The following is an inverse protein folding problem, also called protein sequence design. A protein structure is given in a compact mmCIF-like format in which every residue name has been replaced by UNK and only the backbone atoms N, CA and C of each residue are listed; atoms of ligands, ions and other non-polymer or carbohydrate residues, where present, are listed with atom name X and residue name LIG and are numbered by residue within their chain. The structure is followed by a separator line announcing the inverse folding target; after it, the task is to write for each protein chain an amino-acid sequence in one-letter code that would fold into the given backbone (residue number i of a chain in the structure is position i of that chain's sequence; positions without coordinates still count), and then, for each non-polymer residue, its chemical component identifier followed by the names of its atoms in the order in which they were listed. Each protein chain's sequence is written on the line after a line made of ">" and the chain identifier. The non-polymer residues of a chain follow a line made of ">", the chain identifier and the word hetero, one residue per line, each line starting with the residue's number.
data_IF_250871873058
#
_entry.id   IF_250871873058
#
_cell.length_a   1.000
_cell.length_b   1.000
_cell.length_c   1.000
_cell.angle_alpha   90.00
_cell.angle_beta   90.00
_cell.angle_gamma   90.00
#
_symmetry.space_group_name_H-M   'P 1'
#
loop_
_entity.id
_entity.type
_entity.pdbx_description
1 polymer ?
#
# COMPACT_ATOMS: atom_id res chain seq x y z
N UNK A 1 -10.87 0.63 7.96
CA UNK A 1 -9.38 0.37 8.04
C UNK A 1 -8.98 1.31 8.37
N UNK A 2 -9.36 2.54 7.72
CA UNK A 2 -8.46 3.73 8.14
C UNK A 2 -9.33 4.19 9.45
N UNK A 3 -8.55 5.76 9.89
CA UNK A 3 -8.96 6.34 10.86
C UNK A 3 -10.03 7.14 10.38
N UNK A 4 -11.60 7.69 10.97
CA UNK A 4 -12.39 8.60 10.36
C UNK A 4 -12.28 9.94 10.59
N UNK A 5 -11.29 10.65 10.39
CA UNK A 5 -10.91 11.79 10.52
C UNK A 5 -10.22 12.26 9.30
N UNK A 6 -9.96 14.01 9.84
CA UNK A 6 -9.42 14.58 8.74
C UNK A 6 -7.78 13.88 8.22
N UNK A 7 -7.13 13.56 8.87
CA UNK A 7 -6.14 12.58 8.58
C UNK A 7 -6.17 10.79 7.85
N UNK A 8 -7.29 10.55 8.12
CA UNK A 8 -7.77 9.49 6.88
C UNK A 8 -7.80 9.85 5.72
N UNK A 9 -8.75 10.79 5.41
CA UNK A 9 -8.80 11.19 4.25
C UNK A 9 -7.32 11.96 3.33
N UNK A 10 -6.66 12.51 4.11
CA UNK A 10 -4.96 12.65 3.47
C UNK A 10 -4.22 10.96 2.96
N UNK A 11 -4.56 9.90 4.24
CA UNK A 11 -4.12 8.90 3.90
C UNK A 11 -4.94 8.05 2.66
N UNK A 12 -6.44 8.03 2.75
CA UNK A 12 -6.67 7.57 1.61
C UNK A 12 -6.19 7.99 0.18
N UNK A 13 -6.08 9.39 0.12
CA UNK A 13 -5.20 9.97 -1.36
C UNK A 13 -4.03 9.43 -1.53
N UNK A 14 -3.78 8.61 -0.86
CA UNK A 14 -2.32 7.84 -1.11
C UNK A 14 -2.42 6.76 -1.65
N UNK A 15 -3.64 6.10 -1.33
CA UNK A 15 -4.12 4.43 -2.21
C UNK A 15 -4.13 4.59 -3.61
N UNK A 16 -3.67 4.10 -4.42
CA UNK A 16 -4.46 3.91 -5.96
C UNK A 16 -4.60 2.76 -6.20
N UNK A 17 -5.68 2.27 -6.70
CA UNK A 17 -6.26 0.92 -6.95
C UNK A 17 -6.51 0.93 -8.62
N UNK A 18 -6.05 0.12 -9.28
CA UNK A 18 -6.11 -0.08 -10.49
C UNK A 18 -7.00 -2.18 -11.02
N UNK A 19 -7.84 -1.44 -11.84
CA UNK A 19 -8.52 -2.54 -12.09
C UNK A 19 -8.01 -3.98 -13.23
N UNK A 20 -6.59 -2.85 -14.04
CA UNK A 20 -6.06 -4.28 -14.67
C UNK A 20 -4.56 -4.73 -13.80
N UNK A 21 -3.96 -5.07 -14.34
CA UNK A 21 -2.42 -5.43 -14.52
C UNK A 21 -1.41 -4.25 -14.16
N UNK A 22 -1.59 -3.49 -15.39
CA UNK A 22 -0.72 -2.19 -15.65
C UNK A 22 -0.69 -0.49 -15.08
N UNK A 23 -0.28 -0.39 -14.36
CA UNK A 23 -0.33 1.23 -13.72
C UNK A 23 0.78 2.19 -14.53
N UNK A 24 0.43 3.68 -14.36
CA UNK A 24 1.22 4.42 -14.58
C UNK A 24 2.17 5.38 -14.07
N UNK A 25 2.36 5.00 -13.00
CA UNK A 25 3.52 5.55 -12.37
C UNK A 25 4.58 4.40 -12.18
N UNK A 26 5.43 4.34 -13.62
CA UNK A 26 6.45 3.57 -13.58
C UNK A 26 7.62 4.66 -13.47
N UNK A 27 7.46 6.29 -13.48
CA UNK A 27 8.32 6.92 -13.23
C UNK A 27 8.95 7.17 -11.77
N UNK A 28 8.39 6.70 -11.05
CA UNK A 28 8.66 6.47 -9.57
C UNK A 28 9.19 5.44 -9.45
N UNK A 29 9.80 4.35 -10.40
CA UNK A 29 10.28 2.94 -10.05
C UNK A 29 9.83 2.34 -8.89
N UNK A 30 8.30 2.01 -8.97
CA UNK A 30 7.65 1.31 -7.35
C UNK A 30 8.51 -0.11 -7.46
N UNK A 31 8.62 -0.31 -6.24
CA UNK A 31 9.43 -1.60 -5.64
C UNK A 31 7.90 -2.56 -5.52
N UNK A 32 8.65 -3.61 -5.58
CA UNK A 32 7.13 -4.69 -5.78
C UNK A 32 7.69 -4.80 -4.10
N UNK A 33 6.43 -5.53 -3.30
CA UNK A 33 6.30 -5.42 -2.07
C UNK A 33 5.16 -7.13 -1.72
N UNK A 34 5.85 -8.44 -0.98
CA UNK A 34 5.14 -9.15 -0.95
C UNK A 34 5.10 -9.38 0.49
N UNK A 35 3.36 -9.67 0.57
CA UNK A 35 3.25 -10.04 2.02
C UNK A 35 3.63 -11.56 2.78
N UNK A 36 4.63 -11.01 3.76
CA UNK A 36 5.41 -12.21 4.08
C UNK A 36 4.77 -12.81 5.55
N UNK A 37 4.43 -13.76 6.18
CA UNK A 37 4.31 -13.71 7.29
C UNK A 37 5.84 -13.69 8.38
N UNK A 38 5.88 -13.09 9.47
CA UNK A 38 7.32 -13.48 10.12
C UNK A 38 6.40 -14.00 11.01
N UNK A 39 7.63 -14.88 11.97
CA UNK A 39 7.34 -16.04 12.46
C UNK A 39 7.84 -15.69 14.25
N UNK A 40 7.07 -15.91 14.87
CA UNK A 40 7.29 -15.42 16.36
C UNK A 40 8.05 -16.19 17.14
N UNK A 41 8.24 -17.35 16.79
CA UNK A 41 9.41 -18.70 17.21
C UNK A 41 10.51 -18.04 17.25
N UNK A 42 10.55 -17.58 19.16
CA UNK A 42 11.82 -16.95 19.43
C UNK A 42 13.29 -17.02 19.10
N UNK A 43 13.89 -15.93 18.94
CA UNK A 43 15.29 -15.45 18.59
C UNK A 43 16.04 -16.09 20.25
#
# INVERSE_FOLDING_TARGET
>A
MLPKNRLGRDIAGKLKVYAGAEHPHAAQAPVPYVFTQVSQIIK
#
